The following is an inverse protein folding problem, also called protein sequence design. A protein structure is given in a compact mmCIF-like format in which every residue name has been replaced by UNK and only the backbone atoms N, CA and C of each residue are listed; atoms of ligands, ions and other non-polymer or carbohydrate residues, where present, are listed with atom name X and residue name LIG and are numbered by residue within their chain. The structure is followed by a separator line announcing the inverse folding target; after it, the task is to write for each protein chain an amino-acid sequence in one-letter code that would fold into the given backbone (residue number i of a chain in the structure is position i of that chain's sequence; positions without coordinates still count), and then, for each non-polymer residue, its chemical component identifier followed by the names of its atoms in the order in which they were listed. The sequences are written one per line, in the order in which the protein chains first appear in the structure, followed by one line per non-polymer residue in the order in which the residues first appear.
data_IF_263926565992
#
_entry.id   IF_263926565992
#
_cell.length_a   1.000
_cell.length_b   1.000
_cell.length_c   1.000
_cell.angle_alpha   90.00
_cell.angle_beta   90.00
_cell.angle_gamma   90.00
#
_symmetry.space_group_name_H-M   'P 1'
#
loop_
_entity.id
_entity.type
_entity.pdbx_description
1 polymer ?
#
# COMPACT_ATOMS: atom_id res chain seq x y z
N UNK A 1 1.14 -2.77 -5.31
CA UNK A 1 2.77 -1.93 -4.80
C UNK A 1 2.57 -2.33 -3.00
N UNK A 2 2.13 -1.59 -2.46
CA UNK A 2 2.22 -2.01 -0.85
C UNK A 2 2.12 -3.30 -0.45
N UNK A 3 1.64 -4.26 -0.42
CA UNK A 3 1.81 -5.61 -0.49
C UNK A 3 3.41 -6.14 -0.86
N UNK A 4 3.73 -6.12 -2.45
CA UNK A 4 5.37 -6.02 -1.98
C UNK A 4 6.41 -5.35 -1.33
N UNK A 5 6.15 -4.07 -0.88
CA UNK A 5 6.29 -3.75 0.21
C UNK A 5 6.89 -4.09 1.46
N UNK A 6 5.56 -4.77 2.20
CA UNK A 6 5.31 -5.79 3.29
C UNK A 6 5.76 -7.10 3.18
N UNK A 7 5.97 -7.33 1.69
CA UNK A 7 6.67 -9.07 1.25
C UNK A 7 7.99 -8.92 1.63
N UNK A 8 8.63 -7.96 0.79
CA UNK A 8 10.16 -7.75 0.92
C UNK A 8 10.35 -7.22 2.35
N UNK A 9 9.56 -6.35 3.06
CA UNK A 9 10.04 -6.20 4.46
C UNK A 9 10.52 -7.23 5.14
N UNK A 10 9.65 -8.56 5.14
CA UNK A 10 9.31 -10.02 5.91
C UNK A 10 10.72 -10.81 5.19
N UNK A 11 10.80 -11.14 4.34
CA UNK A 11 11.42 -12.32 3.84
C UNK A 11 12.95 -11.91 2.83
N UNK A 12 12.58 -10.77 2.38
CA UNK A 12 13.97 -9.35 2.09
C UNK A 12 14.10 -10.66 0.44
N UNK A 13 13.41 -10.96 -0.37
CA UNK A 13 13.28 -11.93 -1.12
C UNK A 13 12.95 -10.78 -2.72
N UNK A 14 13.75 -10.89 -3.28
CA UNK A 14 13.16 -9.50 -4.32
C UNK A 14 12.55 -10.71 -5.28
N UNK A 15 12.80 -12.22 -5.70
CA UNK A 15 12.05 -12.50 -6.16
C UNK A 15 10.55 -12.98 -6.71
N UNK A 16 10.09 -13.09 -5.08
CA UNK A 16 8.58 -13.02 -4.80
C UNK A 16 7.61 -11.65 -5.30
N UNK A 17 8.67 -10.44 -5.59
CA UNK A 17 7.64 -9.71 -5.98
C UNK A 17 7.13 -9.87 -7.13
N UNK A 18 5.61 -8.99 -6.96
CA UNK A 18 4.92 -8.83 -8.31
C UNK A 18 5.61 -7.50 -9.36
N UNK A 19 6.11 -6.50 -8.71
CA UNK A 19 6.66 -5.25 -9.40
C UNK A 19 7.86 -5.53 -8.76
N UNK A 20 8.64 -6.32 -9.34
CA UNK A 20 10.13 -6.33 -9.92
C UNK A 20 10.91 -5.33 -10.05
N UNK A 21 10.83 -5.06 -11.14
CA UNK A 21 11.33 -3.57 -12.10
C UNK A 21 11.14 -2.46 -11.16
N UNK A 22 10.56 -2.37 -9.71
CA UNK A 22 10.55 -1.31 -8.68
C UNK A 22 11.04 -1.46 -7.40
N UNK A 23 11.98 -2.85 -7.49
CA UNK A 23 12.60 -3.05 -6.23
C UNK A 23 13.19 -2.30 -5.58
N UNK A 24 14.12 -0.81 -6.05
CA UNK A 24 14.90 0.13 -5.76
C UNK A 24 13.56 1.09 -4.39
N UNK A 25 12.39 0.97 -5.16
CA UNK A 25 11.34 1.90 -4.38
C UNK A 25 10.39 1.47 -3.11
N UNK A 26 10.27 -0.29 -3.81
CA UNK A 26 10.01 -1.01 -2.75
C UNK A 26 10.94 -1.07 -1.60
N UNK A 27 12.30 -1.54 -2.08
CA UNK A 27 13.34 -1.83 -0.68
C UNK A 27 13.34 -0.37 -0.01
N UNK A 28 13.44 0.87 -0.23
CA UNK A 28 13.31 1.73 0.30
C UNK A 28 12.05 1.91 1.41
N UNK A 29 11.03 1.62 0.87
CA UNK A 29 10.00 2.02 1.64
C UNK A 29 9.90 1.11 2.74
N UNK A 30 9.91 -0.22 2.18
CA UNK A 30 10.43 -1.31 3.56
C UNK A 30 11.37 -1.23 4.77
N UNK A 31 12.23 -0.21 4.44
CA UNK A 31 13.17 0.15 5.42
C UNK A 31 12.76 1.56 5.84
N UNK A 32 12.16 2.32 5.31
CA UNK A 32 11.43 3.87 6.03
C UNK A 32 10.48 3.05 7.17
N UNK A 33 9.24 2.42 6.79
CA UNK A 33 7.77 2.32 7.45
C UNK A 33 8.00 1.00 8.32
N UNK A 34 7.31 1.31 9.39
CA UNK A 34 6.78 0.03 10.32
C UNK A 34 6.07 -0.76 9.67
N UNK A 35 6.07 -1.75 10.22
CA UNK A 35 4.42 -3.01 9.72
C UNK A 35 3.02 -2.60 9.70
N UNK A 36 3.16 -1.72 11.12
CA UNK A 36 1.75 -0.70 11.20
C UNK A 36 1.12 0.35 10.30
N UNK A 37 2.27 1.08 10.02
CA UNK A 37 2.11 1.68 8.71
C UNK A 37 1.67 1.47 7.41
N UNK A 38 2.60 0.14 7.05
CA UNK A 38 2.19 -0.49 6.25
C UNK A 38 1.02 -1.29 5.74
N UNK A 39 0.41 -1.80 7.19
CA UNK A 39 -1.02 -2.27 7.34
C UNK A 39 -2.08 -1.27 7.15
N UNK A 40 -1.75 -0.02 7.76
CA UNK A 40 -2.97 0.81 7.87
C UNK A 40 -2.91 1.32 6.35
N UNK A 41 -2.06 1.57 5.45
CA UNK A 41 -1.82 1.64 4.21
C UNK A 41 -2.88 0.97 3.21
N UNK A 42 -2.17 -0.18 3.36
CA UNK A 42 -3.30 -1.43 2.83
C UNK A 42 -4.74 -1.41 3.32
N UNK A 43 -5.22 -1.64 4.45
CA UNK A 43 -6.10 -0.79 4.83
C UNK A 43 -7.08 0.20 4.57
N UNK A 44 -6.67 1.29 4.74
CA UNK A 44 -7.19 1.99 3.78
C UNK A 44 -7.65 2.11 2.31
N UNK A 45 -6.45 1.11 1.38
CA UNK A 45 -6.56 0.82 -0.14
C UNK A 45 -8.00 -0.35 -0.22
N UNK A 46 -7.93 -1.21 0.84
CA UNK A 46 -9.17 -2.11 0.86
C UNK A 46 -10.67 -1.34 1.14
N UNK A 47 -10.57 -0.68 1.82
CA UNK A 47 -11.65 0.73 2.37
C UNK A 47 -12.38 1.37 1.43
N UNK A 48 -10.86 2.05 0.54
CA UNK A 48 -11.32 2.90 -0.77
C UNK A 48 -11.73 1.90 -1.55
N UNK A 49 -11.39 0.27 -2.05
CA UNK A 49 -12.23 -0.35 -2.89
C UNK A 49 -13.64 -0.50 -2.47
N UNK A 50 -13.84 -0.79 -1.54
CA UNK A 50 -15.18 -1.18 -0.38
C UNK A 50 -15.94 -0.18 -0.77
N UNK A 51 -15.69 0.79 -0.57
CA UNK A 51 -16.40 2.09 -0.59
C UNK A 51 -16.58 2.64 -2.68
N UNK A 52 -15.86 2.12 -3.32
CA UNK A 52 -15.66 2.22 -4.64
C UNK A 52 -17.11 1.31 -5.64
N UNK A 53 -17.06 0.20 -4.58
CA UNK A 53 -17.84 -1.13 -4.92
C UNK A 53 -19.44 -0.87 -4.40
N UNK A 54 -19.51 0.01 -3.76
CA UNK A 54 -20.48 0.42 -2.99
C UNK A 54 -21.47 1.93 -3.66
N UNK A 55 -20.79 1.70 -5.18
CA UNK A 55 -21.02 3.18 -5.60
C UNK A 55 -20.94 4.53 -5.45
N UNK A 56 -19.60 4.47 -4.37
CA UNK A 56 -19.10 5.93 -3.67
C UNK A 56 -18.88 6.87 -4.97
N UNK A 57 -18.79 8.00 -5.16
CA UNK A 57 -17.99 8.91 -5.87
C UNK A 57 -16.32 8.94 -5.93
N UNK A 58 -15.73 8.78 -7.09
CA UNK A 58 -14.71 8.32 -7.21
C UNK A 58 -13.63 9.02 -6.11
N UNK A 59 -13.86 10.60 -6.98
CA UNK A 59 -13.07 11.62 -6.17
C UNK A 59 -13.33 11.82 -4.38
N UNK A 60 -14.46 11.30 -4.01
CA UNK A 60 -14.53 11.17 -2.45
C UNK A 60 -13.42 10.16 -1.86
N UNK A 61 -13.89 9.01 -2.55
CA UNK A 61 -13.47 7.67 -1.94
C UNK A 61 -11.47 7.87 -2.26
N UNK A 62 -10.77 8.08 -3.16
CA UNK A 62 -9.85 8.47 -3.50
C UNK A 62 -8.94 9.75 -2.10
N UNK A 63 -9.84 10.87 -2.18
CA UNK A 63 -9.55 11.80 -0.88
C UNK A 63 -9.36 11.16 0.33
N UNK A 64 -9.93 10.31 0.53
CA UNK A 64 -10.28 9.92 2.02
C UNK A 64 -8.90 8.92 2.39
N UNK A 65 -9.13 8.27 0.74
CA UNK A 65 -7.29 7.20 0.83
C UNK A 65 -6.23 7.82 1.06
N UNK A 66 -6.54 9.03 0.21
CA UNK A 66 -5.12 10.55 0.23
C UNK A 66 -4.54 10.54 1.89
N UNK A 67 -5.82 11.14 2.46
CA UNK A 67 -5.67 11.76 4.24
C UNK A 67 -5.36 10.39 4.85
N UNK A 68 -5.92 9.35 4.85
CA UNK A 68 -5.30 8.22 5.65
C UNK A 68 -3.93 7.59 5.43
N UNK A 69 -2.98 8.00 3.97
CA UNK A 69 -1.84 7.53 3.49
C UNK A 69 -0.82 8.54 4.20
N UNK A 70 -1.37 9.85 3.98
CA UNK A 70 -0.26 11.02 4.69
C UNK A 70 -0.31 11.28 6.47
N UNK A 71 -1.03 10.49 7.12
CA UNK A 71 -1.22 10.51 8.67
C UNK A 71 -0.30 9.58 8.72
#
# INVERSE_FOLDING_TARGET
WYRDVLMFKVTKDANILLYREEYKAISSQASMRNYEDIEKIIKAIDKAKIRLNANVNFETAIELLLLTIKE
#
